data_IF_742080344995
#
_entry.id   IF_742080344995
#
_cell.length_a   1.000
_cell.length_b   1.000
_cell.length_c   1.000
_cell.angle_alpha   90.00
_cell.angle_beta   90.00
_cell.angle_gamma   90.00
#
_symmetry.space_group_name_H-M   'P 1'
#
loop_
_entity.id
_entity.type
_entity.pdbx_description
1 polymer ?
#
# COMPACT_ATOMS: atom_id res chain seq x y z
N UNK A 1 8.11 -2.61 -2.00
CA UNK A 1 7.11 -1.68 -3.57
C UNK A 1 7.43 -2.74 -4.58
N UNK A 2 6.93 -3.17 -5.20
CA UNK A 2 6.99 -4.00 -6.65
C UNK A 2 6.96 -2.75 -7.70
N UNK A 3 8.58 -2.67 -7.81
CA UNK A 3 8.77 -2.33 -8.69
C UNK A 3 10.05 -2.28 -9.79
N UNK A 4 9.66 -2.07 -10.88
CA UNK A 4 10.54 -2.94 -11.71
C UNK A 4 11.69 -1.51 -12.42
N UNK A 5 13.11 -1.12 -11.57
CA UNK A 5 13.93 0.24 -11.91
C UNK A 5 14.93 -0.32 -12.82
N UNK A 6 15.01 0.39 -14.08
CA UNK A 6 15.74 0.52 -15.34
C UNK A 6 17.14 0.72 -14.38
N UNK A 7 18.36 0.33 -14.61
CA UNK A 7 19.89 0.33 -14.41
C UNK A 7 20.31 1.63 -14.53
N UNK A 8 19.79 2.24 -15.83
CA UNK A 8 20.00 3.52 -16.02
C UNK A 8 18.72 4.62 -15.14
N UNK A 9 18.01 4.94 -14.47
CA UNK A 9 17.19 5.34 -13.55
C UNK A 9 18.22 4.96 -12.13
N UNK A 10 18.54 4.30 -11.97
CA UNK A 10 19.38 4.08 -10.44
C UNK A 10 19.58 5.22 -9.58
N UNK A 11 20.81 5.71 -10.53
CA UNK A 11 22.00 6.71 -9.95
C UNK A 11 21.19 8.20 -10.04
N UNK A 12 19.88 8.65 -10.69
CA UNK A 12 19.08 9.63 -10.88
C UNK A 12 18.43 9.66 -9.56
N UNK A 13 17.73 8.42 -9.41
CA UNK A 13 16.73 7.91 -8.31
C UNK A 13 17.24 7.73 -7.01
N UNK A 14 18.46 7.33 -6.65
CA UNK A 14 19.10 7.54 -5.42
C UNK A 14 19.74 8.96 -5.28
N UNK A 15 19.90 9.86 -6.13
CA UNK A 15 19.95 11.12 -5.90
C UNK A 15 19.21 11.82 -5.23
N UNK A 16 17.71 11.74 -5.92
CA UNK A 16 16.88 12.44 -5.53
C UNK A 16 16.11 11.56 -4.42
N UNK A 17 16.58 10.65 -3.74
CA UNK A 17 16.30 9.99 -2.69
C UNK A 17 16.95 10.66 -1.58
N UNK A 18 18.28 10.33 -2.10
CA UNK A 18 19.05 11.23 -1.00
C UNK A 18 18.58 12.78 -0.38
N UNK A 19 18.15 13.51 -1.50
CA UNK A 19 17.59 14.69 -1.71
C UNK A 19 16.53 15.42 -0.86
N UNK A 20 15.20 14.21 -0.87
CA UNK A 20 14.15 13.72 -0.52
C UNK A 20 14.75 13.69 1.52
N UNK A 21 15.61 13.06 1.87
CA UNK A 21 15.63 12.72 3.04
C UNK A 21 16.55 13.93 3.86
N UNK A 22 17.46 14.38 3.28
CA UNK A 22 18.03 15.84 3.16
C UNK A 22 17.12 17.01 3.58
N UNK A 23 15.83 16.98 3.18
CA UNK A 23 14.81 17.97 3.30
C UNK A 23 14.29 17.51 4.59
N UNK A 24 13.66 15.94 4.61
CA UNK A 24 12.52 15.68 5.67
C UNK A 24 13.87 15.53 6.99
N UNK A 25 15.25 15.98 7.29
CA UNK A 25 15.86 15.87 8.64
C UNK A 25 15.96 17.10 8.95
N UNK A 26 15.55 17.91 8.24
CA UNK A 26 15.24 19.71 9.19
C UNK A 26 14.17 19.93 10.20
N UNK A 27 13.11 18.43 9.85
CA UNK A 27 12.13 18.33 10.97
C UNK A 27 12.88 17.76 12.47
N UNK A 28 13.77 16.86 12.27
CA UNK A 28 14.29 16.29 13.82
C UNK A 28 15.03 17.51 14.46
N UNK A 29 14.40 19.01 14.06
CA UNK A 29 15.23 20.22 14.96
C UNK A 29 13.58 20.73 15.69
N UNK A 30 12.70 19.55 15.48
CA UNK A 30 11.41 19.91 16.38
C UNK A 30 11.63 18.94 17.61
N UNK A 31 11.75 19.41 18.76
CA UNK A 31 11.60 18.30 20.16
C UNK A 31 10.33 17.77 20.02
N UNK A 32 10.06 16.59 20.17
CA UNK A 32 9.04 15.60 20.53
C UNK A 32 9.53 14.53 21.18
N UNK A 33 10.59 14.56 22.11
CA UNK A 33 10.29 13.20 23.12
C UNK A 33 9.50 13.22 24.42
N UNK A 34 8.26 14.01 24.58
CA UNK A 34 6.92 14.06 25.71
C UNK A 34 5.73 13.80 24.70
N UNK A 35 5.90 14.15 23.24
CA UNK A 35 4.73 14.11 22.73
C UNK A 35 4.15 12.95 21.80
N UNK A 36 2.67 12.11 22.41
CA UNK A 36 2.26 11.23 21.85
C UNK A 36 2.26 11.28 20.17
N UNK A 37 2.61 10.21 19.51
CA UNK A 37 2.09 10.30 17.96
C UNK A 37 0.30 10.50 17.77
N UNK A 38 0.24 11.39 16.64
CA UNK A 38 -1.60 11.57 16.31
C UNK A 38 -1.31 10.40 15.04
N UNK A 39 -2.17 9.18 15.53
CA UNK A 39 -2.72 8.41 14.58
C UNK A 39 -3.83 8.51 14.08
N UNK A 40 -4.73 8.89 14.19
CA UNK A 40 -6.18 9.42 13.73
C UNK A 40 -6.09 10.98 14.15
N UNK A 41 -6.71 12.02 12.96
CA UNK A 41 -6.70 12.84 13.56
C UNK A 41 -8.23 13.47 14.56
N UNK A 42 -9.35 12.74 14.70
CA UNK A 42 -10.63 12.52 14.82
C UNK A 42 -9.93 11.48 16.62
N UNK A 43 -10.57 11.74 17.55
CA UNK A 43 -10.78 10.48 18.56
C UNK A 43 -11.93 9.61 18.53
N UNK A 44 -11.77 8.68 17.26
CA UNK A 44 -12.80 7.70 17.51
C UNK A 44 -12.50 6.62 17.98
N UNK A 45 -13.22 5.10 18.58
CA UNK A 45 -13.02 4.65 19.12
C UNK A 45 -13.12 3.20 17.88
N UNK A 46 -12.46 2.34 17.84
CA UNK A 46 -12.85 1.01 16.90
C UNK A 46 -14.29 0.48 16.69
N UNK A 47 -14.49 0.73 15.63
CA UNK A 47 -16.27 0.48 15.50
C UNK A 47 -16.17 -0.83 15.14
N UNK A 48 -17.06 -1.37 16.12
CA UNK A 48 -17.03 -3.40 15.45
C UNK A 48 -18.45 -3.27 14.82
N UNK A 49 -17.97 -4.59 13.82
CA UNK A 49 -18.57 -4.69 12.59
C UNK A 49 -19.31 -6.22 13.26
N UNK A 50 -20.93 -6.47 13.54
CA UNK A 50 -21.67 -7.72 13.29
C UNK A 50 -21.02 -8.97 12.63
N UNK A 51 -21.42 -9.92 13.51
CA UNK A 51 -20.82 -11.20 12.77
C UNK A 51 -22.16 -11.90 12.02
N UNK A 52 -21.97 -10.96 10.85
CA UNK A 52 -23.39 -11.18 9.89
C UNK A 52 -23.24 -11.52 8.74
N UNK A 53 -23.55 -12.43 7.69
CA UNK A 53 -23.38 -12.55 6.59
C UNK A 53 -24.18 -11.59 5.48
N UNK A 54 -23.31 -10.84 5.11
CA UNK A 54 -24.22 -9.65 4.12
C UNK A 54 -24.27 -9.96 3.02
N UNK A 55 -23.44 -10.69 1.94
CA UNK A 55 -23.23 -10.44 0.23
C UNK A 55 -23.42 -11.68 -0.02
N UNK A 56 -24.28 -12.28 -1.43
CA UNK A 56 -23.93 -13.08 -2.31
C UNK A 56 -22.67 -12.57 -2.93
N UNK A 57 -22.44 -13.85 -3.17
CA UNK A 57 -21.03 -14.16 -4.42
C UNK A 57 -21.42 -13.76 -5.94
N UNK A 58 -21.32 -12.88 -6.59
CA UNK A 58 -21.39 -12.74 -7.86
C UNK A 58 -20.12 -12.84 -8.61
N UNK A 59 -20.11 -13.93 -8.92
CA UNK A 59 -18.16 -14.07 -10.27
C UNK A 59 -18.42 -13.40 -11.49
N UNK A 60 -19.79 -13.13 -11.86
CA UNK A 60 -19.20 -12.98 -13.28
C UNK A 60 -19.15 -11.47 -13.16
N UNK A 61 -19.73 -10.65 -12.07
CA UNK A 61 -19.23 -9.31 -12.02
C UNK A 61 -18.52 -9.32 -11.12
N UNK A 62 -17.64 -9.73 -10.35
CA UNK A 62 -16.20 -9.85 -9.88
C UNK A 62 -15.06 -9.82 -10.78
N UNK A 63 -15.06 -10.80 -11.76
CA UNK A 63 -14.33 -11.29 -12.69
C UNK A 63 -14.42 -10.09 -13.85
N UNK A 64 -15.54 -9.72 -14.43
CA UNK A 64 -15.48 -9.15 -15.73
C UNK A 64 -13.96 -8.06 -15.76
N UNK A 65 -13.41 -7.38 -14.85
CA UNK A 65 -12.25 -6.88 -15.44
C UNK A 65 -11.10 -7.70 -14.81
N UNK A 66 -10.94 -8.88 -14.26
CA UNK A 66 -9.76 -9.60 -14.54
C UNK A 66 -9.16 -9.64 -15.57
N UNK A 67 -7.68 -9.02 -15.57
CA UNK A 67 -6.53 -9.15 -16.69
C UNK A 67 -6.57 -10.60 -17.43
N UNK A 68 -6.76 -11.47 -16.60
CA UNK A 68 -7.59 -13.51 -17.13
C UNK A 68 -7.96 -14.05 -15.85
N UNK A 69 -9.07 -14.57 -16.62
CA UNK A 69 -10.05 -15.58 -15.46
C UNK A 69 -10.58 -17.01 -16.26
N UNK A 70 -10.63 -18.14 -15.72
CA UNK A 70 -10.58 -19.31 -16.24
C UNK A 70 -11.26 -20.09 -15.10
N UNK A 71 -12.41 -20.65 -15.70
CA UNK A 71 -13.52 -21.81 -14.62
C UNK A 71 -13.88 -21.27 -13.13
N UNK A 72 -13.95 -19.67 -13.39
CA UNK A 72 -14.37 -19.05 -11.86
C UNK A 72 -12.82 -18.59 -11.02
N UNK A 73 -11.59 -19.02 -11.67
CA UNK A 73 -10.50 -18.73 -11.13
C UNK A 73 -9.60 -17.20 -11.36
N UNK A 74 -9.01 -16.45 -10.66
CA UNK A 74 -8.13 -15.31 -11.23
C UNK A 74 -6.92 -15.94 -11.67
N UNK A 75 -6.28 -15.98 -12.96
CA UNK A 75 -5.23 -16.42 -13.33
C UNK A 75 -3.86 -15.42 -13.08
N UNK A 76 -2.77 -16.50 -12.58
CA UNK A 76 -1.70 -15.75 -12.13
C UNK A 76 -0.70 -16.70 -12.46
N UNK A 77 0.80 -15.40 -13.05
CA UNK A 77 1.94 -16.63 -13.35
C UNK A 77 2.31 -17.77 -12.41
N UNK A 78 2.88 -18.53 -13.03
CA UNK A 78 2.68 -20.07 -11.82
C UNK A 78 4.62 -19.27 -11.54
N UNK A 79 4.95 -19.33 -10.24
CA UNK A 79 6.42 -19.17 -9.89
C UNK A 79 6.74 -20.93 -9.99
N UNK A 80 7.93 -20.79 -10.70
CA UNK A 80 8.52 -22.37 -10.88
C UNK A 80 9.86 -21.77 -10.63
N UNK A 81 10.47 -22.28 -9.75
CA UNK A 81 12.04 -22.54 -9.48
C UNK A 81 13.07 -22.60 -10.90
#
# INVERSE_FOLDING_TARGET
ACLDIGREDLERLGGELTRILEFVSQLETGATDEIEPLTHPLDLSQPLRPDEVTEPVDRERYQRDAPQSEDGYYLVPRVIE
#
